data_IF_288738718544
#
_entry.id   IF_288738718544
#
_cell.length_a   1.000
_cell.length_b   1.000
_cell.length_c   1.000
_cell.angle_alpha   90.00
_cell.angle_beta   90.00
_cell.angle_gamma   90.00
#
_symmetry.space_group_name_H-M   'P 1'
#
loop_
_entity.id
_entity.type
_entity.pdbx_description
1 polymer ?
#
# COMPACT_ATOMS: atom_id res chain seq x y z
N UNK A 1 3.87 -14.16 42.37
CA UNK A 1 2.74 -13.59 43.49
C UNK A 1 2.28 -12.29 43.18
N UNK A 2 3.60 -11.28 43.12
CA UNK A 2 3.23 -9.85 43.03
C UNK A 2 2.23 -9.59 42.35
N UNK A 3 2.37 -9.91 41.02
CA UNK A 3 1.01 -9.22 40.00
C UNK A 3 -0.11 -10.21 40.35
N UNK A 4 -0.04 -11.46 40.44
CA UNK A 4 -1.60 -11.88 40.84
C UNK A 4 -1.82 -11.26 42.11
N UNK A 5 -1.21 -10.76 43.14
CA UNK A 5 -1.73 -10.49 44.26
C UNK A 5 -1.63 -8.60 44.14
N UNK A 6 -2.00 -8.07 42.68
CA UNK A 6 -2.14 -6.95 42.87
C UNK A 6 -1.18 -5.77 43.47
N UNK A 7 -0.23 -6.23 44.14
CA UNK A 7 1.19 -5.58 44.47
C UNK A 7 1.69 -4.49 43.55
N UNK A 8 1.81 -5.02 42.24
CA UNK A 8 2.40 -4.49 40.90
C UNK A 8 1.56 -4.04 40.11
N UNK A 9 1.27 -3.47 39.08
CA UNK A 9 0.60 -2.96 37.77
C UNK A 9 1.12 -3.70 37.03
N UNK A 10 2.55 -4.06 36.48
CA UNK A 10 3.46 -4.67 35.99
C UNK A 10 4.49 -5.24 35.79
N UNK A 11 5.46 -5.98 35.45
CA UNK A 11 6.51 -6.32 35.45
C UNK A 11 7.74 -6.76 34.25
N UNK A 12 8.66 -5.73 34.30
CA UNK A 12 9.95 -6.37 33.07
C UNK A 12 10.42 -7.55 33.41
N UNK A 13 10.37 -8.32 32.17
CA UNK A 13 11.17 -9.74 32.51
C UNK A 13 11.82 -10.24 31.19
N UNK A 14 13.25 -9.33 31.19
CA UNK A 14 14.47 -9.74 30.08
C UNK A 14 14.51 -10.99 29.66
N UNK A 15 14.21 -12.07 30.62
CA UNK A 15 14.77 -13.69 30.25
C UNK A 15 13.60 -14.32 29.08
N UNK A 16 13.62 -14.96 28.99
CA UNK A 16 12.80 -15.03 27.11
C UNK A 16 12.47 -16.29 27.78
N UNK A 17 12.95 -17.17 28.46
CA UNK A 17 12.18 -18.69 28.80
C UNK A 17 11.23 -18.07 30.28
N UNK A 18 11.72 -17.36 30.98
CA UNK A 18 10.78 -16.86 32.25
C UNK A 18 9.89 -15.98 31.81
N UNK A 19 10.03 -15.43 30.98
CA UNK A 19 8.63 -14.56 30.22
C UNK A 19 7.76 -15.30 29.42
N UNK A 20 8.10 -16.21 28.93
CA UNK A 20 7.38 -17.18 28.37
C UNK A 20 6.39 -18.71 29.43
N UNK A 21 7.12 -19.01 30.66
CA UNK A 21 6.46 -19.38 31.43
C UNK A 21 5.04 -18.41 32.55
N UNK A 22 5.59 -17.66 32.73
CA UNK A 22 5.38 -16.24 33.54
C UNK A 22 4.11 -15.86 32.95
N UNK A 23 4.24 -15.33 31.88
CA UNK A 23 3.43 -14.94 30.87
C UNK A 23 2.00 -15.63 30.72
N UNK A 24 1.60 -17.03 30.44
CA UNK A 24 0.78 -17.52 30.51
C UNK A 24 -0.05 -18.58 31.39
N UNK A 25 1.17 -18.40 32.66
CA UNK A 25 0.58 -18.84 33.80
C UNK A 25 0.09 -18.18 34.61
N UNK A 26 0.70 -16.30 34.49
CA UNK A 26 -0.33 -15.13 34.76
C UNK A 26 -1.79 -15.16 34.13
N UNK A 27 -2.07 -15.44 32.72
CA UNK A 27 -2.84 -15.50 32.24
C UNK A 27 -4.19 -16.24 32.63
N UNK A 28 -3.41 -17.86 32.43
CA UNK A 28 -4.49 -18.88 33.01
C UNK A 28 -5.05 -18.36 34.05
N UNK A 29 -4.73 -17.98 35.25
CA UNK A 29 -4.91 -18.00 36.60
C UNK A 29 -5.44 -16.52 37.22
N UNK A 30 -5.72 -15.27 35.88
CA UNK A 30 -6.51 -14.62 35.90
C UNK A 30 -7.63 -14.24 35.05
N UNK A 31 -7.56 -15.27 34.51
CA UNK A 31 -8.97 -15.23 33.05
C UNK A 31 -10.07 -15.64 34.27
N UNK A 32 -10.63 -16.17 34.61
CA UNK A 32 -11.63 -16.59 35.77
C UNK A 32 -12.13 -15.68 36.33
N UNK A 33 -11.13 -14.55 36.77
CA UNK A 33 -11.55 -13.68 37.83
C UNK A 33 -11.97 -12.32 36.77
N UNK A 34 -11.04 -11.69 35.90
CA UNK A 34 -11.32 -11.32 34.93
C UNK A 34 -12.80 -11.50 33.77
N UNK A 35 -13.13 -12.39 33.67
CA UNK A 35 -14.36 -12.95 32.99
C UNK A 35 -15.52 -12.50 33.78
N UNK A 36 -15.56 -11.63 34.79
CA UNK A 36 -16.30 -11.25 34.99
C UNK A 36 -16.41 -9.55 35.21
N UNK A 37 -15.31 -9.03 34.68
CA UNK A 37 -15.63 -7.80 34.26
C UNK A 37 -16.45 -7.45 33.22
N UNK A 38 -16.91 -6.42 33.52
CA UNK A 38 -17.93 -5.15 32.76
C UNK A 38 -17.43 -4.10 32.92
N UNK A 39 -16.01 -3.77 31.76
CA UNK A 39 -15.48 -2.45 31.76
C UNK A 39 -16.18 -1.71 30.80
N UNK A 40 -16.84 -1.67 29.68
CA UNK A 40 -17.36 -0.80 29.14
C UNK A 40 -19.03 -0.03 29.63
N UNK A 41 -19.16 1.17 29.22
CA UNK A 41 -20.30 1.68 29.76
C UNK A 41 -21.53 0.63 29.05
N UNK A 42 -23.07 0.74 29.42
CA UNK A 42 -24.25 -0.10 28.38
C UNK A 42 -24.48 1.20 27.76
N UNK A 43 -24.98 0.72 26.61
CA UNK A 43 -25.63 1.88 25.09
C UNK A 43 -26.50 2.72 25.89
N UNK A 44 -27.38 2.85 26.52
CA UNK A 44 -28.13 3.51 27.48
C UNK A 44 -27.03 4.77 28.25
N UNK A 45 -25.90 4.36 28.88
CA UNK A 45 -25.00 4.88 29.77
C UNK A 45 -23.96 5.65 28.21
N UNK A 46 -23.79 5.35 27.36
CA UNK A 46 -23.43 6.33 26.09
C UNK A 46 -24.21 7.18 25.90
N UNK A 47 -25.51 7.03 25.64
CA UNK A 47 -26.07 8.08 25.12
C UNK A 47 -26.24 8.81 26.80
N UNK A 48 -26.44 8.40 27.38
CA UNK A 48 -26.73 9.93 28.88
C UNK A 48 -24.74 10.88 28.73
N UNK A 49 -24.34 10.04 28.66
CA UNK A 49 -22.61 10.47 28.73
C UNK A 49 -22.83 11.43 27.31
N UNK A 50 -23.37 11.34 26.12
CA UNK A 50 -23.27 11.35 24.53
C UNK A 50 -24.31 13.06 24.99
N UNK A 51 -25.45 13.22 25.36
CA UNK A 51 -25.97 14.08 25.79
C UNK A 51 -25.38 15.38 26.74
N UNK A 52 -24.02 14.75 27.68
CA UNK A 52 -23.66 16.12 28.25
C UNK A 52 -22.39 16.67 27.28
N UNK A 53 -22.00 16.50 26.04
CA UNK A 53 -21.45 16.89 24.99
C UNK A 53 -21.81 18.47 24.79
N UNK A 54 -20.85 19.73 24.73
CA UNK A 54 -21.33 21.26 24.49
C UNK A 54 -21.11 21.19 23.38
N UNK A 55 -20.69 20.51 22.37
CA UNK A 55 -20.24 20.61 20.45
C UNK A 55 -19.09 21.46 20.17
N UNK A 56 -18.39 20.94 21.17
CA UNK A 56 -17.15 22.43 20.92
C UNK A 56 -16.09 22.26 19.95
N UNK A 57 -16.06 20.97 19.28
CA UNK A 57 -15.80 20.73 18.44
C UNK A 57 -14.54 20.27 18.29
N UNK A 58 -13.52 20.20 19.51
CA UNK A 58 -12.50 19.89 20.06
C UNK A 58 -11.86 18.64 19.00
N UNK A 59 -12.99 17.36 19.42
CA UNK A 59 -12.60 16.22 19.25
C UNK A 59 -12.19 15.78 17.91
N UNK A 60 -12.86 16.84 16.63
CA UNK A 60 -12.67 16.44 15.46
C UNK A 60 -11.52 17.27 15.44
N UNK A 61 -11.24 18.52 15.55
CA UNK A 61 -9.66 19.29 15.29
C UNK A 61 -8.37 18.86 15.77
N UNK A 62 -8.30 17.69 16.67
CA UNK A 62 -7.00 16.76 17.53
C UNK A 62 -6.61 15.72 16.28
N UNK A 63 -8.17 15.23 16.21
CA UNK A 63 -8.48 13.73 15.48
C UNK A 63 -7.27 13.90 14.36
N UNK A 64 -6.11 13.13 14.56
CA UNK A 64 -4.92 13.24 13.16
C UNK A 64 -5.04 13.06 12.23
N UNK A 65 -6.80 12.50 11.86
CA UNK A 65 -7.36 12.00 10.27
C UNK A 65 -8.75 13.16 10.15
N UNK A 66 -8.82 13.85 10.98
CA UNK A 66 -10.12 14.78 11.24
C UNK A 66 -11.58 14.21 10.79
N UNK A 67 -11.53 13.09 11.86
CA UNK A 67 -12.81 12.28 11.63
C UNK A 67 -14.14 13.10 12.99
N UNK A 68 -15.23 12.61 12.23
CA UNK A 68 -16.59 13.35 12.71
C UNK A 68 -16.91 12.81 13.66
N UNK A 69 -16.17 12.87 15.02
CA UNK A 69 -15.99 12.45 16.43
C UNK A 69 -17.42 12.89 17.16
N UNK A 70 -16.92 14.08 17.18
CA UNK A 70 -18.39 15.19 17.41
C UNK A 70 -19.42 15.45 17.06
N UNK A 71 -19.75 14.73 15.92
CA UNK A 71 -20.67 14.16 15.09
C UNK A 71 -21.57 13.22 15.48
N UNK A 72 -20.53 12.27 15.76
CA UNK A 72 -21.00 10.57 16.08
C UNK A 72 -21.35 10.90 17.68
N UNK A 73 -20.59 11.69 18.72
CA UNK A 73 -21.48 11.83 20.19
C UNK A 73 -22.35 12.61 20.28
N UNK A 74 -22.64 13.74 19.19
CA UNK A 74 -24.18 14.12 19.40
C UNK A 74 -25.30 13.42 18.74
N UNK A 75 -24.88 12.87 17.69
CA UNK A 75 -26.10 11.72 17.60
C UNK A 75 -26.32 10.67 17.92
N UNK A 76 -24.97 10.32 19.11
CA UNK A 76 -25.52 9.14 20.02
C UNK A 76 -26.26 9.36 21.21
N UNK A 77 -26.37 11.08 21.41
CA UNK A 77 -27.86 11.16 22.53
C UNK A 77 -28.78 11.45 22.01
N UNK A 78 -29.25 11.21 20.77
CA UNK A 78 -30.43 11.07 20.68
C UNK A 78 -31.31 9.56 20.16
N UNK A 79 -29.64 8.12 20.78
CA UNK A 79 -29.60 7.59 20.71
C UNK A 79 -29.43 6.83 19.17
N UNK A 80 -28.78 7.66 18.19
CA UNK A 80 -28.56 7.21 16.98
C UNK A 80 -26.77 7.14 16.55
N UNK A 81 -26.60 5.29 16.79
CA UNK A 81 -25.19 5.17 17.00
C UNK A 81 -24.56 4.78 15.59
N UNK A 82 -24.93 5.87 14.30
CA UNK A 82 -24.82 4.91 13.42
C UNK A 82 -23.12 5.50 12.50
N UNK A 83 -22.87 6.68 13.09
CA UNK A 83 -21.35 7.32 12.90
C UNK A 83 -20.26 6.82 13.84
N UNK A 84 -20.74 6.43 15.10
CA UNK A 84 -20.08 5.87 15.68
C UNK A 84 -19.77 4.45 15.24
N UNK A 85 -20.19 3.53 14.80
CA UNK A 85 -20.25 2.23 14.29
C UNK A 85 -19.57 2.72 12.83
N UNK A 86 -19.78 3.28 12.25
CA UNK A 86 -18.93 4.06 10.57
C UNK A 86 -17.32 3.90 11.17
N UNK A 87 -17.49 4.95 11.80
CA UNK A 87 -16.04 5.23 12.62
C UNK A 87 -15.07 3.68 13.64
N UNK A 88 -15.88 2.87 13.49
CA UNK A 88 -15.42 1.91 14.52
C UNK A 88 -14.56 0.71 13.17
N UNK A 89 -15.91 0.60 12.15
CA UNK A 89 -15.90 -0.13 11.22
C UNK A 89 -14.32 0.23 10.27
N UNK A 90 -13.74 -1.27 9.83
CA UNK A 90 -12.31 -1.30 9.74
C UNK A 90 -11.41 0.16 10.00
N UNK A 91 -11.38 0.35 10.85
CA UNK A 91 -10.43 0.65 11.81
C UNK A 91 -10.22 2.37 11.29
N UNK A 92 -11.27 2.79 10.81
CA UNK A 92 -11.78 4.50 10.31
C UNK A 92 -11.08 5.50 11.47
N UNK A 93 -11.57 4.95 12.77
CA UNK A 93 -10.98 5.48 14.24
C UNK A 93 -9.93 4.81 14.94
N UNK A 94 -8.45 5.38 14.68
CA UNK A 94 -7.45 4.16 15.16
C UNK A 94 -7.34 4.11 16.52
N UNK A 95 -8.36 4.79 17.58
CA UNK A 95 -8.66 4.63 18.69
C UNK A 95 -7.53 5.20 19.71
N UNK A 96 -6.75 6.32 18.88
CA UNK A 96 -5.61 6.89 19.46
C UNK A 96 -5.73 7.61 20.84
N UNK A 97 -7.10 7.90 20.90
CA UNK A 97 -7.32 8.44 22.25
C UNK A 97 -7.33 9.85 22.33
N UNK A 98 -6.62 10.75 21.38
CA UNK A 98 -6.24 11.91 21.37
C UNK A 98 -7.42 13.31 21.79
N UNK A 99 -8.54 12.39 21.42
CA UNK A 99 -9.68 13.26 21.24
C UNK A 99 -10.39 13.23 22.53
N UNK A 100 -10.36 12.28 23.35
CA UNK A 100 -10.60 11.75 24.58
C UNK A 100 -10.13 12.80 25.73
N UNK A 101 -8.44 12.79 25.31
CA UNK A 101 -7.87 13.82 26.42
C UNK A 101 -8.16 15.25 26.22
N UNK A 102 -8.77 15.89 25.19
CA UNK A 102 -8.57 17.30 24.76
C UNK A 102 -10.71 17.25 24.88
N UNK A 103 -11.01 16.88 25.64
CA UNK A 103 -12.63 16.57 25.81
C UNK A 103 -12.85 17.35 27.11
N UNK A 104 -13.32 18.58 27.35
CA UNK A 104 -13.36 19.28 28.38
C UNK A 104 -14.39 18.83 29.10
N UNK A 105 -15.58 17.38 28.99
CA UNK A 105 -16.58 16.78 29.94
C UNK A 105 -15.58 15.51 30.19
N UNK A 106 -14.17 15.47 30.01
CA UNK A 106 -13.92 14.52 30.46
C UNK A 106 -15.25 12.58 29.59
N UNK A 107 -15.49 12.40 29.20
CA UNK A 107 -16.39 11.68 28.15
C UNK A 107 -14.86 10.72 27.64
N UNK A 108 -15.49 9.33 27.56
CA UNK A 108 -14.66 8.19 27.56
C UNK A 108 -15.18 7.81 26.09
N UNK A 109 -14.41 8.79 25.04
CA UNK A 109 -14.94 8.53 23.98
C UNK A 109 -14.53 7.26 23.29
N UNK A 110 -13.35 6.71 23.92
CA UNK A 110 -12.52 5.47 23.12
C UNK A 110 -13.41 4.09 23.62
N UNK A 111 -13.99 4.39 24.19
CA UNK A 111 -15.28 3.14 25.71
C UNK A 111 -15.82 3.53 24.90
N UNK A 112 -16.78 4.80 24.58
CA UNK A 112 -18.18 5.09 23.77
C UNK A 112 -17.95 4.15 22.02
N UNK A 113 -16.90 4.27 21.57
CA UNK A 113 -16.57 3.78 20.25
C UNK A 113 -16.48 2.23 20.79
N UNK A 114 -15.89 1.63 21.66
CA UNK A 114 -15.65 0.12 21.65
C UNK A 114 -16.78 -0.28 21.90
N UNK A 115 -17.83 0.35 22.37
CA UNK A 115 -19.29 -0.32 22.99
C UNK A 115 -19.97 -0.28 21.79
N UNK A 116 -19.91 0.97 21.47
CA UNK A 116 -20.72 0.47 20.20
C UNK A 116 -20.27 -0.38 19.52
N UNK A 117 -19.22 -0.43 18.46
CA UNK A 117 -18.43 -1.66 17.92
C UNK A 117 -18.69 -2.79 18.36
N UNK A 118 -18.60 -2.87 20.00
CA UNK A 118 -18.96 -4.31 20.46
C UNK A 118 -19.71 -5.43 19.59
N UNK A 119 -21.18 -5.08 19.44
CA UNK A 119 -21.40 -5.95 17.73
C UNK A 119 -21.01 -6.56 16.94
N UNK A 120 -20.44 -5.52 16.27
CA UNK A 120 -19.49 -5.60 15.37
C UNK A 120 -18.36 -7.07 15.27
N UNK A 121 -17.27 -6.18 16.64
CA UNK A 121 -16.42 -7.29 17.00
C UNK A 121 -16.80 -8.48 16.91
N UNK A 122 -17.64 -9.00 16.84
CA UNK A 122 -18.17 -10.47 17.24
C UNK A 122 -18.13 -10.88 15.95
N UNK A 123 -18.25 -9.95 14.91
CA UNK A 123 -18.50 -11.01 13.73
C UNK A 123 -16.94 -10.90 13.34
N UNK A 124 -16.16 -9.82 13.88
CA UNK A 124 -14.76 -9.60 13.28
C UNK A 124 -13.42 -11.19 13.17
N UNK A 125 -13.99 -12.24 12.16
CA UNK A 125 -13.01 -13.51 12.13
C UNK A 125 -12.78 -13.29 10.71
N UNK A 126 -11.37 -13.40 10.50
CA UNK A 126 -10.81 -12.89 8.94
C UNK A 126 -9.86 -14.35 9.18
N UNK A 127 -9.24 -14.38 7.63
CA UNK A 127 -8.96 -15.44 7.44
C UNK A 127 -7.54 -14.93 6.71
N UNK A 128 -6.45 -15.14 7.38
CA UNK A 128 -5.24 -14.19 6.50
C UNK A 128 -4.40 -15.82 6.35
N UNK A 129 -3.78 -15.51 4.69
CA UNK A 129 -2.71 -16.55 4.67
C UNK A 129 -1.29 -16.21 5.30
N UNK A 130 -0.58 -17.60 6.01
CA UNK A 130 0.41 -16.99 6.85
C UNK A 130 1.71 -16.46 6.42
N UNK A 131 2.60 -16.04 6.97
CA UNK A 131 3.47 -15.27 5.94
C UNK A 131 4.43 -16.14 5.45
N UNK A 132 4.41 -16.46 4.02
CA UNK A 132 5.41 -17.27 3.12
C UNK A 132 6.89 -17.43 3.26
N UNK A 133 7.47 -15.97 3.67
CA UNK A 133 8.79 -16.18 3.39
C UNK A 133 9.06 -15.41 1.90
N UNK A 134 10.49 -15.89 1.60
CA UNK A 134 10.57 -15.77 -0.15
C UNK A 134 10.46 -16.28 -1.07
N UNK A 135 9.83 -15.12 -2.25
CA UNK A 135 9.51 -16.12 -3.73
C UNK A 135 10.96 -17.28 -3.95
N UNK A 136 10.26 -17.79 -4.55
CA UNK A 136 11.10 -18.90 -5.03
C UNK A 136 11.80 -18.88 -6.65
N UNK A 137 12.63 -19.12 -6.51
CA UNK A 137 13.78 -19.38 -7.84
C UNK A 137 12.95 -20.30 -8.83
N UNK A 138 12.06 -20.77 -8.76
CA UNK A 138 11.12 -21.27 -9.59
C UNK A 138 10.33 -20.73 -10.28
N UNK A 139 9.54 -19.47 -9.28
CA UNK A 139 8.80 -18.59 -9.30
C UNK A 139 9.20 -17.56 -9.94
N UNK A 140 10.37 -17.53 -9.56
CA UNK A 140 11.07 -16.05 -10.73
C UNK A 140 11.43 -16.50 -12.18
N UNK A 141 11.83 -17.81 -12.24
CA UNK A 141 12.06 -18.16 -13.69
C UNK A 141 10.69 -17.92 -14.27
N UNK A 142 9.71 -18.61 -13.56
CA UNK A 142 8.29 -18.90 -14.38
C UNK A 142 7.81 -17.29 -14.70
N UNK A 143 8.06 -16.29 -14.20
CA UNK A 143 7.45 -14.58 -14.25
C UNK A 143 8.58 -13.92 -14.36
N UNK A 144 9.88 -14.06 -14.35
CA UNK A 144 10.66 -13.15 -15.14
C UNK A 144 10.78 -12.59 -15.91
N UNK A 145 10.79 -13.21 -17.82
CA UNK A 145 10.44 -12.72 -18.83
C UNK A 145 9.50 -11.94 -19.07
N UNK A 146 7.61 -12.54 -18.43
CA UNK A 146 6.70 -12.15 -18.80
C UNK A 146 6.70 -10.29 -17.88
N UNK A 147 7.15 -10.77 -16.42
CA UNK A 147 7.48 -8.95 -16.22
C UNK A 147 8.74 -8.15 -16.80
N UNK A 148 9.20 -8.33 -17.30
CA UNK A 148 10.46 -7.81 -17.69
C UNK A 148 10.08 -7.08 -19.53
N UNK A 149 9.22 -8.17 -20.44
CA UNK A 149 8.44 -8.22 -21.29
C UNK A 149 7.52 -6.80 -20.72
N UNK A 150 6.41 -7.11 -20.03
CA UNK A 150 5.35 -6.41 -19.66
C UNK A 150 4.02 -7.29 -19.86
N UNK A 151 4.15 -8.34 -20.30
CA UNK A 151 3.12 -9.46 -20.22
C UNK A 151 2.16 -9.22 -18.89
N UNK A 152 3.42 -9.57 -17.90
CA UNK A 152 2.46 -9.54 -16.07
C UNK A 152 2.77 -7.91 -16.07
N UNK A 153 1.83 -7.03 -15.83
CA UNK A 153 1.75 -5.83 -15.64
C UNK A 153 3.00 -5.31 -14.98
N UNK A 154 2.72 -5.61 -13.67
CA UNK A 154 3.98 -5.58 -12.70
C UNK A 154 3.49 -6.31 -11.48
N UNK A 155 4.14 -6.22 -10.72
CA UNK A 155 4.60 -6.39 -9.11
C UNK A 155 3.93 -5.33 -8.03
N UNK A 156 2.76 -5.17 -7.47
CA UNK A 156 2.33 -4.69 -6.20
C UNK A 156 2.95 -4.89 -4.84
N UNK A 157 3.42 -4.03 -4.61
CA UNK A 157 3.64 -4.13 -2.93
C UNK A 157 2.81 -3.50 -2.01
N UNK A 158 1.82 -4.28 -1.22
CA UNK A 158 0.71 -3.47 -0.67
C UNK A 158 1.40 -3.86 1.24
N UNK A 159 1.97 -3.20 1.45
CA UNK A 159 3.30 -2.53 2.87
C UNK A 159 2.62 -1.84 3.98
N UNK A 160 3.46 -1.71 4.66
CA UNK A 160 3.83 -0.58 5.97
C UNK A 160 2.73 -0.54 6.86
N UNK A 161 2.10 0.37 7.75
CA UNK A 161 1.31 0.45 8.70
C UNK A 161 -0.02 0.98 8.74
N UNK A 162 -1.05 0.49 9.84
CA UNK A 162 -2.21 1.34 9.56
C UNK A 162 -3.30 2.64 9.54
N UNK A 163 -2.13 3.61 9.11
CA UNK A 163 -1.93 5.31 9.66
C UNK A 163 -3.14 5.58 8.38
N UNK A 164 -4.04 4.67 8.22
CA UNK A 164 -4.87 4.85 6.52
C UNK A 164 -6.09 5.87 6.93
N UNK A 165 -5.90 6.88 5.42
CA UNK A 165 -7.13 8.02 5.87
C UNK A 165 -8.86 7.75 6.19
N UNK A 166 -8.97 6.47 5.11
CA UNK A 166 -10.44 5.96 5.36
C UNK A 166 -10.85 4.80 6.09
N UNK A 167 -9.57 3.98 6.73
CA UNK A 167 -9.53 2.82 7.19
C UNK A 167 -8.92 1.81 6.75
N UNK A 168 -8.84 0.33 6.56
CA UNK A 168 -8.13 -0.64 6.42
C UNK A 168 -8.95 -1.39 4.57
N UNK A 169 -10.00 -0.84 4.74
CA UNK A 169 -10.58 -1.33 3.40
C UNK A 169 -10.69 -0.97 2.11
N UNK A 170 -9.94 0.47 2.42
CA UNK A 170 -9.05 0.66 0.98
C UNK A 170 -7.62 -0.05 0.12
N UNK A 171 -7.11 -0.55 1.17
CA UNK A 171 -5.79 -1.34 1.36
C UNK A 171 -6.53 -2.68 0.50
N UNK A 172 -7.23 -3.08 0.61
CA UNK A 172 -8.22 -4.46 0.58
C UNK A 172 -9.12 -4.11 -1.45
N UNK A 173 -9.64 -3.06 -1.51
CA UNK A 173 -9.95 -2.33 -2.69
C UNK A 173 -9.03 -2.19 -3.62
N UNK A 174 -8.05 -1.74 -2.87
CA UNK A 174 -6.58 -1.65 -3.92
C UNK A 174 -6.03 -2.69 -4.19
N UNK A 175 -5.85 -3.78 -3.70
CA UNK A 175 -5.19 -5.12 -3.78
C UNK A 175 -5.93 -5.87 -4.66
N UNK A 176 -7.61 -5.58 -4.73
CA UNK A 176 -8.92 -6.41 -5.51
C UNK A 176 -8.35 -5.77 -6.69
N UNK A 177 -8.32 -4.31 -6.75
CA UNK A 177 -8.13 -3.66 -8.24
C UNK A 177 -6.80 -4.18 -9.18
N UNK A 178 -6.02 -4.53 -8.18
CA UNK A 178 -4.46 -5.00 -8.94
C UNK A 178 -5.00 -6.51 -9.42
N UNK A 179 -5.54 -7.01 -8.52
CA UNK A 179 -5.46 -8.50 -8.46
C UNK A 179 -6.55 -9.04 -10.15
N UNK A 180 -7.65 -8.34 -10.38
CA UNK A 180 -8.30 -8.26 -11.27
C UNK A 180 -7.92 -7.70 -12.78
N UNK A 181 -6.69 -7.01 -12.67
CA UNK A 181 -5.64 -6.75 -13.68
C UNK A 181 -4.68 -7.06 -13.97
N UNK A 182 -4.51 -8.58 -13.56
CA UNK A 182 -3.59 -9.35 -13.58
C UNK A 182 -2.19 -9.39 -13.33
N UNK A 183 -2.16 -8.20 -12.43
CA UNK A 183 -0.83 -8.08 -11.53
C UNK A 183 -0.49 -9.06 -10.28
N UNK A 184 0.77 -8.94 -9.93
CA UNK A 184 0.85 -9.86 -8.73
C UNK A 184 1.24 -8.82 -7.77
N UNK A 185 0.12 -9.52 -6.87
CA UNK A 185 -0.01 -8.65 -6.00
C UNK A 185 0.73 -9.29 -4.13
N UNK A 186 1.68 -8.84 -3.88
CA UNK A 186 2.85 -9.23 -2.39
C UNK A 186 1.87 -7.87 -1.79
N UNK A 187 1.93 -8.75 -0.08
CA UNK A 187 1.83 -7.94 1.09
C UNK A 187 2.46 -8.01 2.06
N UNK A 188 2.92 -7.62 3.28
CA UNK A 188 3.11 -7.67 4.67
C UNK A 188 2.80 -6.67 5.53
N UNK A 189 3.34 -6.81 6.90
CA UNK A 189 2.61 -6.42 8.02
C UNK A 189 0.93 -5.96 8.10
N UNK A 190 0.77 -4.76 8.43
CA UNK A 190 -0.25 -4.44 9.09
C UNK A 190 -1.07 -4.01 7.53
N UNK A 191 -0.34 -4.10 6.48
CA UNK A 191 -1.52 -3.98 5.03
C UNK A 191 -2.07 -5.53 4.71
N UNK A 192 -0.75 -6.68 4.68
CA UNK A 192 -1.36 -7.94 4.74
C UNK A 192 -2.68 -8.16 5.79
N UNK A 193 -2.66 -7.93 6.96
CA UNK A 193 -3.86 -7.81 7.58
C UNK A 193 -5.08 -7.22 7.86
N UNK A 194 -4.62 -6.14 7.12
CA UNK A 194 -6.38 -5.34 6.53
C UNK A 194 -6.99 -6.07 5.05
N UNK A 195 -6.04 -6.49 4.29
CA UNK A 195 -6.66 -7.14 3.21
C UNK A 195 -6.89 -8.19 3.64
N UNK A 196 -7.03 -9.38 4.99
CA UNK A 196 -7.49 -10.36 5.31
C UNK A 196 -8.98 -9.75 6.06
N UNK A 197 -9.13 -8.77 6.49
CA UNK A 197 -10.33 -8.30 6.60
C UNK A 197 -11.50 -7.75 5.91
N UNK A 198 -11.10 -7.58 4.82
CA UNK A 198 -12.11 -7.48 3.83
C UNK A 198 -13.16 -9.24 3.58
N UNK A 199 -14.02 -8.98 3.16
CA UNK A 199 -14.92 -9.92 2.56
C UNK A 199 -15.46 -9.61 1.20
N UNK A 200 -15.79 -10.04 0.82
CA UNK A 200 -16.81 -10.47 -0.72
C UNK A 200 -17.99 -10.12 -0.06
N UNK A 201 -19.13 -10.23 -1.24
CA UNK A 201 -20.70 -10.92 -1.11
C UNK A 201 -20.70 -11.89 -0.60
N UNK A 202 -19.91 -13.01 -1.01
CA UNK A 202 -19.84 -14.37 -0.30
C UNK A 202 -19.47 -14.69 1.03
N UNK A 203 -18.76 -14.05 1.46
CA UNK A 203 -18.21 -14.15 2.65
C UNK A 203 -16.94 -14.42 2.95
N UNK A 204 -16.13 -14.31 1.35
CA UNK A 204 -14.72 -15.26 1.34
C UNK A 204 -13.62 -13.86 1.01
N UNK A 205 -12.77 -13.69 1.89
CA UNK A 205 -11.44 -12.70 1.98
C UNK A 205 -11.01 -13.27 0.81
N UNK A 206 -9.56 -11.93 0.23
CA UNK A 206 -9.34 -11.99 -0.95
C UNK A 206 -8.44 -12.99 -1.21
N UNK A 207 -7.49 -13.61 0.11
CA UNK A 207 -6.75 -14.50 0.49
C UNK A 207 -7.32 -16.03 0.42
N UNK A 208 -8.92 -16.15 0.13
CA UNK A 208 -9.63 -17.72 0.00
C UNK A 208 -9.72 -17.04 -1.81
N UNK A 209 -9.88 -16.18 -2.55
CA UNK A 209 -10.62 -16.00 -3.83
C UNK A 209 -9.27 -16.13 -4.74
N UNK A 210 -7.90 -16.03 -4.26
CA UNK A 210 -6.85 -15.53 -5.07
C UNK A 210 -6.00 -16.49 -4.58
N UNK A 211 -5.16 -17.27 -5.77
CA UNK A 211 -3.83 -18.17 -5.49
C UNK A 211 -2.95 -17.60 -4.93
N UNK A 212 -1.81 -17.91 -4.41
CA UNK A 212 -1.01 -17.44 -3.50
C UNK A 212 0.71 -17.76 -4.38
N UNK A 213 0.48 -17.94 -5.27
CA UNK A 213 1.47 -18.08 -6.12
C UNK A 213 1.78 -16.51 -6.90
N UNK A 214 3.07 -16.72 -6.69
CA UNK A 214 4.23 -15.68 -6.98
C UNK A 214 3.90 -15.56 -8.62
N UNK A 215 2.80 -14.97 -9.29
CA UNK A 215 2.37 -15.14 -10.80
C UNK A 215 0.82 -14.13 -10.59
N UNK A 216 0.72 -13.98 -12.28
CA UNK A 216 -0.38 -13.71 -12.54
C UNK A 216 -1.58 -13.09 -11.36
N UNK A 217 -2.69 -12.76 -10.75
CA UNK A 217 -3.59 -12.47 -9.86
C UNK A 217 -3.26 -13.39 -8.96
N UNK A 218 -1.89 -13.42 -8.37
CA UNK A 218 -1.40 -14.10 -7.20
C UNK A 218 -1.50 -13.01 -6.32
N UNK A 219 -2.14 -13.30 -5.18
CA UNK A 219 -2.23 -12.58 -3.84
C UNK A 219 -1.03 -13.47 -2.64
N UNK A 220 0.19 -12.60 -2.01
CA UNK A 220 0.90 -13.53 -1.22
C UNK A 220 0.84 -12.71 0.15
N UNK A 221 0.82 -12.87 1.40
CA UNK A 221 1.62 -12.80 2.34
C UNK A 221 2.80 -13.15 2.48
N UNK A 222 3.83 -12.21 2.40
CA UNK A 222 5.11 -12.46 2.28
C UNK A 222 5.91 -12.96 4.32
N UNK A 223 5.10 -12.32 4.99
CA UNK A 223 5.17 -12.19 6.13
C UNK A 223 4.89 -10.52 7.18
N UNK A 224 5.84 -10.74 8.21
CA UNK A 224 6.15 -9.34 8.55
C UNK A 224 6.80 -8.15 8.34
N UNK A 225 6.86 -6.88 8.91
CA UNK A 225 7.71 -5.78 8.32
C UNK A 225 8.98 -5.96 7.64
N UNK A 226 9.93 -7.05 8.59
CA UNK A 226 10.89 -6.87 7.87
C UNK A 226 11.11 -8.09 6.49
N UNK A 227 10.43 -9.07 6.21
CA UNK A 227 9.78 -9.46 5.09
C UNK A 227 9.58 -9.14 3.87
N UNK A 228 9.71 -7.89 3.93
CA UNK A 228 9.70 -6.46 2.74
C UNK A 228 10.90 -6.70 2.30
N UNK A 229 12.09 -7.43 2.73
CA UNK A 229 13.56 -7.27 2.29
C UNK A 229 13.69 -8.86 0.68
N UNK A 230 12.23 -9.54 1.47
CA UNK A 230 12.12 -10.63 0.02
C UNK A 230 11.71 -9.86 -0.97
N UNK A 231 10.80 -8.77 -0.78
CA UNK A 231 9.87 -8.05 -1.95
C UNK A 231 11.44 -7.59 -2.97
N UNK A 232 11.91 -7.07 -2.48
CA UNK A 232 13.00 -6.45 -3.17
C UNK A 232 13.89 -7.49 -3.69
N UNK A 233 13.99 -8.18 -2.68
CA UNK A 233 14.92 -9.88 -2.95
C UNK A 233 14.00 -10.27 -4.41
N UNK A 234 13.17 -10.31 -4.65
CA UNK A 234 12.29 -11.15 -6.18
C UNK A 234 12.72 -9.88 -7.24
N UNK A 235 12.82 -9.02 -7.04
CA UNK A 235 13.34 -8.07 -7.98
C UNK A 235 14.64 -8.39 -8.31
N UNK A 236 15.33 -8.08 -7.19
CA UNK A 236 16.78 -8.48 -7.41
C UNK A 236 17.26 -9.87 -7.88
N UNK A 237 16.84 -10.70 -7.85
CA UNK A 237 16.52 -12.13 -8.49
C UNK A 237 15.92 -12.20 -9.77
N UNK A 238 14.85 -11.61 -10.15
CA UNK A 238 14.96 -11.14 -11.54
C UNK A 238 16.03 -10.86 -12.65
N UNK A 239 16.79 -9.74 -12.02
CA UNK A 239 17.88 -9.13 -12.47
C UNK A 239 18.95 -10.30 -12.59
N UNK A 240 19.45 -11.32 -11.57
CA UNK A 240 20.27 -12.38 -11.19
C UNK A 240 20.21 -13.87 -12.03
N UNK A 241 18.43 -14.07 -12.03
CA UNK A 241 18.36 -15.49 -12.33
C UNK A 241 18.20 -15.35 -14.05
N UNK A 242 17.17 -14.28 -14.43
CA UNK A 242 16.41 -14.38 -15.65
C UNK A 242 17.58 -13.52 -16.83
N UNK A 243 18.04 -12.56 -16.29
CA UNK A 243 19.18 -11.51 -16.81
C UNK A 243 20.81 -11.97 -16.84
N UNK A 244 20.72 -12.90 -15.67
CA UNK A 244 22.27 -13.44 -15.47
C UNK A 244 23.18 -12.18 -14.98
N UNK A 245 22.93 -11.13 -14.60
CA UNK A 245 23.44 -10.18 -13.73
C UNK A 245 24.24 -10.87 -12.54
N UNK A 246 25.77 -10.47 -12.38
CA UNK A 246 26.37 -11.07 -11.15
C UNK A 246 25.47 -10.01 -10.05
N UNK A 247 25.52 -10.53 -8.62
CA UNK A 247 25.24 -9.77 -7.46
C UNK A 247 26.29 -9.08 -6.55
N UNK A 248 27.28 -10.24 -6.49
CA UNK A 248 28.47 -9.71 -5.46
C UNK A 248 28.97 -7.89 -6.11
N UNK A 249 29.14 -7.34 -4.60
CA UNK A 249 29.32 -6.01 -5.34
C UNK A 249 28.86 -5.44 -6.36
N UNK A 250 27.61 -5.47 -6.94
CA UNK A 250 27.36 -4.79 -8.24
C UNK A 250 26.07 -4.20 -8.24
N UNK A 251 25.91 -3.47 -6.96
CA UNK A 251 24.10 -2.55 -6.67
C UNK A 251 23.79 -2.00 -8.01
N UNK A 252 24.72 -0.73 -8.37
CA UNK A 252 24.23 -0.15 -9.49
C UNK A 252 24.18 -0.96 -10.59
N UNK A 253 24.36 -1.74 -10.82
CA UNK A 253 24.07 -2.26 -12.31
C UNK A 253 22.37 -3.39 -11.91
N UNK A 254 22.28 -3.56 -10.64
CA UNK A 254 20.83 -4.32 -10.47
C UNK A 254 19.80 -3.19 -10.21
N UNK A 255 20.32 -2.20 -9.48
CA UNK A 255 19.42 -0.95 -9.10
C UNK A 255 19.23 -0.56 -10.89
N UNK A 256 19.71 -0.32 -11.78
CA UNK A 256 19.30 0.35 -12.95
C UNK A 256 18.78 -1.04 -13.67
N UNK A 257 18.83 -1.83 -13.53
CA UNK A 257 18.00 -3.12 -14.44
C UNK A 257 16.69 -2.70 -13.88
N UNK A 258 16.42 -2.89 -12.32
CA UNK A 258 15.32 -3.08 -11.95
C UNK A 258 14.43 -1.71 -12.30
N UNK A 259 14.94 -0.56 -12.13
CA UNK A 259 15.01 0.44 -12.51
C UNK A 259 14.17 0.86 -14.32
N UNK A 260 15.12 0.21 -15.00
CA UNK A 260 14.42 0.10 -16.32
C UNK A 260 13.56 -0.93 -17.01
N UNK A 261 13.79 -2.45 -16.38
CA UNK A 261 13.34 -3.37 -16.94
C UNK A 261 12.02 -3.84 -16.40
N UNK A 262 11.96 -3.70 -14.99
CA UNK A 262 11.20 -4.60 -13.91
C UNK A 262 10.18 -3.85 -13.31
N UNK A 263 9.03 -3.94 -13.83
CA UNK A 263 7.15 -3.04 -13.40
C UNK A 263 7.23 -3.62 -12.32
N UNK A 264 7.04 -2.43 -11.18
CA UNK A 264 7.24 -2.74 -9.37
C UNK A 264 6.79 -1.47 -9.26
N UNK A 265 5.90 -1.59 -8.07
CA UNK A 265 5.56 -0.46 -7.44
C UNK A 265 5.29 -0.71 -5.85
N UNK A 266 5.91 -0.49 -4.90
CA UNK A 266 5.45 -0.31 -3.70
C UNK A 266 4.16 0.95 -3.50
N UNK A 267 3.10 0.31 -2.54
CA UNK A 267 2.22 1.15 -1.41
C UNK A 267 2.20 1.06 -0.52
N UNK A 268 2.42 2.09 0.22
CA UNK A 268 2.29 1.80 2.14
C UNK A 268 1.36 3.34 2.19
N UNK A 269 -0.17 2.66 2.45
CA UNK A 269 -0.82 3.78 2.31
C UNK A 269 -1.08 4.15 3.69
N UNK A 270 -1.33 3.50 4.76
CA UNK A 270 -1.41 4.07 6.00
C UNK A 270 0.03 4.14 6.67
N UNK A 271 1.31 4.77 6.08
CA UNK A 271 2.66 4.85 6.42
C UNK A 271 2.54 5.73 7.79
N UNK A 272 2.96 5.49 8.71
CA UNK A 272 3.37 6.38 10.09
C UNK A 272 4.74 6.56 10.80
N UNK A 273 5.54 4.81 10.90
CA UNK A 273 6.52 4.94 11.22
C UNK A 273 7.80 4.74 10.54
N UNK A 274 8.92 5.59 11.34
CA UNK A 274 10.19 5.56 10.94
C UNK A 274 10.64 4.46 10.03
N UNK A 275 10.48 3.70 10.49
CA UNK A 275 10.89 1.88 9.92
C UNK A 275 9.75 2.05 8.10
N UNK A 276 8.68 2.56 8.14
CA UNK A 276 8.17 2.52 6.41
C UNK A 276 8.95 3.31 6.08
N UNK A 277 9.54 4.61 6.24
CA UNK A 277 10.00 5.81 5.46
C UNK A 277 11.37 5.21 5.04
N UNK A 278 12.25 4.37 6.15
CA UNK A 278 13.76 3.74 5.28
C UNK A 278 13.20 2.28 4.70
N UNK A 279 12.21 1.50 4.56
CA UNK A 279 11.88 0.55 3.51
C UNK A 279 11.28 1.40 2.35
N UNK A 280 10.98 2.60 2.15
CA UNK A 280 10.34 3.33 1.10
C UNK A 280 11.82 3.27 0.31
N UNK A 281 12.66 3.95 1.31
CA UNK A 281 13.92 4.81 1.01
C UNK A 281 14.75 3.24 0.19
N UNK A 282 14.53 2.30 1.14
CA UNK A 282 15.43 0.73 0.60
C UNK A 282 15.05 0.37 -0.82
N UNK A 283 13.76 0.47 -0.89
CA UNK A 283 13.32 -0.02 -2.26
C UNK A 283 13.76 1.27 -3.67
N UNK A 284 12.95 1.83 -3.66
CA UNK A 284 14.03 3.15 -4.28
C UNK A 284 15.17 3.17 -4.57
N UNK A 285 16.38 3.11 -3.66
CA UNK A 285 17.73 2.76 -3.85
C UNK A 285 17.61 1.72 -4.88
N UNK A 286 17.12 0.43 -5.27
CA UNK A 286 16.77 -0.45 -6.38
C UNK A 286 15.89 0.03 -7.24
N UNK A 287 15.53 1.55 -7.44
CA UNK A 287 14.95 1.63 -8.59
C UNK A 287 13.45 1.65 -8.72
N UNK A 288 12.87 1.10 -7.50
CA UNK A 288 11.15 0.91 -6.57
C UNK A 288 10.72 1.99 -6.56
N UNK A 289 10.02 2.21 -7.37
CA UNK A 289 8.87 3.37 -7.07
C UNK A 289 8.09 2.88 -5.59
N UNK A 290 7.42 4.05 -5.03
CA UNK A 290 6.40 3.63 -3.90
C UNK A 290 5.53 5.15 -3.61
N UNK A 291 4.46 4.36 -3.82
CA UNK A 291 2.90 5.43 -3.26
C UNK A 291 2.66 5.27 -1.88
N UNK A 292 2.71 6.65 -1.39
CA UNK A 292 2.43 6.46 0.20
C UNK A 292 0.97 7.20 0.13
N UNK A 293 0.14 6.87 1.24
CA UNK A 293 -0.94 7.65 1.76
C UNK A 293 -0.43 8.73 1.85
N UNK A 294 -1.81 9.78 2.29
CA UNK A 294 -1.37 11.32 2.79
C UNK A 294 -0.66 11.67 3.76
N UNK A 295 -0.91 11.14 4.94
CA UNK A 295 0.09 11.07 6.07
C UNK A 295 1.57 11.11 5.58
N UNK A 296 1.66 10.39 4.84
CA UNK A 296 3.22 9.88 3.83
C UNK A 296 3.80 11.37 3.90
N UNK A 297 3.14 12.43 3.62
CA UNK A 297 3.81 13.69 3.29
C UNK A 297 4.24 14.08 4.40
N UNK A 298 4.23 13.73 5.57
CA UNK A 298 4.44 14.05 6.71
C UNK A 298 6.23 13.95 7.26
N UNK A 299 6.38 13.03 6.09
CA UNK A 299 7.90 12.52 5.83
C UNK A 299 9.18 13.55 5.30
N UNK A 300 8.41 14.82 4.68
CA UNK A 300 8.87 16.10 4.45
C UNK A 300 9.99 15.98 3.26
N UNK A 301 9.92 14.32 2.58
CA UNK A 301 10.86 14.31 1.24
C UNK A 301 10.15 13.18 0.65
N UNK A 302 9.77 13.85 -0.44
CA UNK A 302 9.12 12.85 -1.55
C UNK A 302 10.37 12.88 -2.52
N UNK A 303 10.47 12.25 -3.84
CA UNK A 303 11.20 11.52 -4.98
C UNK A 303 10.47 11.85 -6.17
N UNK A 304 9.92 13.54 -6.90
CA UNK A 304 9.61 13.58 -8.08
C UNK A 304 9.75 14.03 -9.14
N UNK A 305 10.12 13.32 -10.26
CA UNK A 305 10.63 13.63 -11.32
C UNK A 305 9.77 14.71 -11.80
N UNK A 306 10.63 15.43 -13.02
CA UNK A 306 10.28 16.82 -14.09
C UNK A 306 9.85 15.87 -15.11
N UNK A 307 8.85 16.10 -15.47
CA UNK A 307 8.58 15.84 -17.17
C UNK A 307 8.55 16.59 -17.82
N UNK A 308 8.53 17.74 -17.25
CA UNK A 308 8.54 19.13 -18.68
C UNK A 308 10.54 19.35 -18.74
N UNK A 309 11.21 18.49 -17.99
CA UNK A 309 12.85 18.74 -18.26
C UNK A 309 13.16 17.16 -19.26
N UNK A 310 13.14 17.72 -20.57
CA UNK A 310 13.16 16.32 -21.50
C UNK A 310 14.38 15.80 -21.08
N UNK A 311 15.26 16.83 -20.96
CA UNK A 311 17.18 16.62 -20.80
C UNK A 311 17.22 15.11 -19.55
N UNK A 312 16.66 15.42 -18.68
CA UNK A 312 16.63 14.42 -17.54
C UNK A 312 15.85 12.98 -17.90
N UNK A 313 15.45 12.72 -18.83
CA UNK A 313 14.93 11.37 -19.03
C UNK A 313 15.23 11.13 -20.47
N UNK A 314 16.83 11.03 -20.66
CA UNK A 314 17.85 10.85 -21.56
C UNK A 314 18.43 9.43 -20.88
N UNK A 315 18.41 8.62 -21.81
CA UNK A 315 18.95 7.02 -21.30
C UNK A 315 20.19 6.66 -22.11
N UNK A 316 21.06 5.65 -22.14
CA UNK A 316 21.89 5.20 -22.73
C UNK A 316 21.64 3.20 -23.35
N UNK A 317 21.56 3.51 -24.52
CA UNK A 317 20.97 2.26 -24.64
C UNK A 317 22.66 1.74 -24.94
N UNK A 318 22.77 0.68 -23.87
CA UNK A 318 24.35 -0.39 -23.31
C UNK A 318 24.76 -0.99 -24.88
N UNK A 319 23.45 -1.41 -25.66
CA UNK A 319 23.87 -2.61 -27.16
C UNK A 319 24.49 -1.70 -27.66
N UNK A 320 24.38 -0.63 -28.14
CA UNK A 320 24.69 0.47 -28.92
C UNK A 320 25.26 1.10 -28.54
N UNK A 321 25.59 1.91 -27.41
CA UNK A 321 26.18 2.96 -26.69
C UNK A 321 25.86 4.43 -26.96
N UNK A 322 24.78 4.54 -27.69
CA UNK A 322 23.71 5.45 -28.14
C UNK A 322 23.41 6.04 -27.16
N UNK A 323 23.18 7.62 -26.68
CA UNK A 323 22.36 8.31 -25.92
C UNK A 323 21.23 8.85 -26.78
N UNK A 324 20.36 8.23 -26.43
CA UNK A 324 18.75 8.74 -26.61
C UNK A 324 17.53 9.42 -25.76
N UNK A 325 16.74 9.66 -26.30
CA UNK A 325 15.36 10.23 -25.40
C UNK A 325 14.49 9.29 -24.89
N UNK A 326 14.72 9.23 -23.55
CA UNK A 326 13.84 8.58 -22.71
C UNK A 326 12.99 8.29 -22.64
N UNK A 327 11.97 8.55 -21.60
CA UNK A 327 10.79 8.45 -21.03
C UNK A 327 10.32 8.59 -19.22
N UNK A 328 9.01 9.75 -18.90
CA UNK A 328 8.97 9.48 -17.34
C UNK A 328 8.51 8.26 -17.11
N UNK A 329 9.31 7.08 -17.02
CA UNK A 329 8.83 5.41 -16.47
C UNK A 329 10.02 4.52 -15.85
N UNK A 330 9.50 4.66 -14.18
CA UNK A 330 9.11 5.60 -13.56
C UNK A 330 9.10 7.01 -13.26
N UNK A 331 7.86 7.58 -13.37
CA UNK A 331 7.57 9.45 -13.35
C UNK A 331 8.54 9.77 -11.85
N UNK A 332 7.66 8.95 -10.64
CA UNK A 332 8.52 9.33 -9.42
C UNK A 332 9.08 7.95 -8.70
N UNK A 333 9.94 8.02 -7.29
CA UNK A 333 9.99 7.55 -6.68
C UNK A 333 9.40 7.15 -5.39
N UNK A 334 8.87 8.37 -5.06
CA UNK A 334 7.82 8.30 -3.90
C UNK A 334 7.29 9.61 -4.23
N UNK A 335 6.11 8.92 -4.55
CA UNK A 335 4.74 9.93 -4.34
C UNK A 335 3.58 9.87 -3.23
N UNK A 336 3.44 10.87 -3.07
CA UNK A 336 2.13 10.90 -2.07
C UNK A 336 0.29 11.35 -2.70
N UNK A 337 -0.04 10.20 -2.51
CA UNK A 337 -1.60 10.43 -3.16
C UNK A 337 -2.63 10.91 -2.29
N UNK A 338 -3.28 11.61 -2.30
CA UNK A 338 -4.53 12.26 -1.84
C UNK A 338 -5.52 11.23 -0.96
N UNK A 339 -6.13 10.41 -1.96
CA UNK A 339 -6.88 9.43 -2.37
C UNK A 339 -6.59 7.79 -2.90
N UNK A 340 -7.65 6.70 -2.27
CA UNK A 340 -7.41 5.48 -3.01
C UNK A 340 -7.10 5.48 -4.71
N UNK A 341 -7.93 6.71 -5.20
CA UNK A 341 -8.40 6.55 -6.61
C UNK A 341 -7.20 6.96 -7.07
N UNK A 342 -6.73 7.81 -6.71
CA UNK A 342 -5.51 8.28 -7.34
C UNK A 342 -4.46 7.55 -6.71
N UNK A 343 -4.14 6.80 -6.54
CA UNK A 343 -2.83 5.88 -5.38
C UNK A 343 -3.18 4.98 -6.86
N UNK A 344 -4.22 4.02 -7.10
CA UNK A 344 -4.41 2.92 -8.07
C UNK A 344 -4.01 3.58 -8.92
N UNK A 345 -4.06 4.79 -9.54
CA UNK A 345 -3.83 5.12 -10.97
C UNK A 345 -2.31 5.35 -11.13
N UNK A 346 -1.78 6.04 -10.15
CA UNK A 346 -0.36 6.51 -10.25
C UNK A 346 0.44 5.09 -9.79
N UNK A 347 -0.39 4.04 -8.87
CA UNK A 347 0.48 2.82 -9.14
C UNK A 347 0.55 1.65 -10.35
N UNK A 348 -0.61 2.06 -10.90
CA UNK A 348 -0.39 1.48 -12.57
C UNK A 348 0.50 1.88 -13.03
N UNK A 349 0.33 3.36 -13.41
CA UNK A 349 1.57 4.22 -14.03
C UNK A 349 2.84 4.02 -13.85
N UNK A 350 2.93 4.24 -12.21
CA UNK A 350 4.41 3.85 -12.10
C UNK A 350 5.33 2.50 -12.17
N UNK A 351 4.45 1.36 -13.06
CA UNK A 351 4.65 0.04 -13.37
C UNK A 351 5.42 0.07 -14.70
N UNK A 352 5.36 1.12 -15.80
CA UNK A 352 5.31 0.75 -16.72
C UNK A 352 7.09 1.44 -17.00
N UNK A 353 7.39 0.50 -17.78
CA UNK A 353 9.21 0.76 -17.67
C UNK A 353 9.68 0.78 -19.29
N UNK A 354 11.22 1.42 -19.61
CA UNK A 354 11.33 1.49 -21.56
C UNK A 354 11.77 0.57 -22.14
N UNK A 355 11.75 -0.82 -21.57
CA UNK A 355 11.87 -2.18 -22.27
C UNK A 355 10.65 -2.92 -22.41
N UNK A 356 9.30 -2.56 -21.96
CA UNK A 356 8.30 -3.14 -21.89
C UNK A 356 8.12 -3.19 -23.65
N UNK A 357 8.16 -4.43 -24.24
CA UNK A 357 7.29 -5.07 -25.58
C UNK A 357 6.43 -3.93 -25.67
N UNK A 358 6.20 -3.92 -27.56
CA UNK A 358 5.06 -3.36 -27.70
C UNK A 358 3.50 -4.01 -27.01
N UNK A 359 3.54 -5.23 -26.85
CA UNK A 359 2.39 -5.97 -26.29
C UNK A 359 2.15 -5.72 -24.83
N UNK A 360 3.38 -5.49 -24.02
CA UNK A 360 3.42 -5.41 -22.75
C UNK A 360 3.13 -3.76 -22.50
N UNK A 361 3.76 -3.31 -23.06
CA UNK A 361 3.35 -1.56 -23.40
C UNK A 361 1.84 -1.01 -23.51
N UNK A 362 1.01 -1.76 -24.37
CA UNK A 362 -0.28 -1.91 -24.37
C UNK A 362 -1.09 -2.47 -23.34
N UNK A 363 -0.79 -3.38 -22.60
CA UNK A 363 -1.19 -3.96 -21.57
C UNK A 363 -1.45 -2.69 -20.34
N UNK A 364 0.11 -2.22 -20.19
CA UNK A 364 0.11 -1.50 -19.26
C UNK A 364 -0.97 0.01 -19.55
N UNK A 365 -0.45 0.57 -20.54
CA UNK A 365 -1.28 1.57 -21.10
C UNK A 365 -2.53 1.21 -21.11
N UNK A 366 -3.03 0.27 -21.09
CA UNK A 366 -4.77 0.00 -21.61
C UNK A 366 -4.99 0.19 -19.61
N UNK A 367 -4.40 -0.21 -19.10
CA UNK A 367 -4.87 -0.36 -17.49
C UNK A 367 -4.97 1.33 -16.87
N UNK A 368 -3.94 1.88 -17.15
CA UNK A 368 -3.67 3.68 -16.91
C UNK A 368 -4.37 4.01 -17.49
N UNK A 369 -4.96 4.34 -18.70
CA UNK A 369 -6.15 5.09 -19.03
C UNK A 369 -7.07 4.50 -18.76
N UNK A 370 -7.36 3.04 -18.84
CA UNK A 370 -9.13 2.45 -18.04
C UNK A 370 -9.13 3.13 -16.54
N UNK A 371 -8.28 2.88 -15.67
CA UNK A 371 -8.07 3.50 -14.24
C UNK A 371 -8.33 4.90 -14.16
N UNK A 372 -7.86 6.01 -15.14
CA UNK A 372 -7.82 7.25 -15.58
C UNK A 372 -8.89 7.86 -15.60
N UNK A 373 -9.63 6.74 -16.65
CA UNK A 373 -10.81 7.47 -17.49
C UNK A 373 -11.69 6.73 -16.70
N UNK A 374 -12.12 6.11 -15.59
CA UNK A 374 -12.78 4.72 -14.50
C UNK A 374 -13.02 6.51 -13.41
N UNK A 375 -11.62 6.89 -12.60
CA UNK A 375 -12.10 7.78 -11.71
C UNK A 375 -11.68 9.46 -12.14
N UNK A 376 -11.50 9.96 -12.98
CA UNK A 376 -11.57 11.00 -13.79
C UNK A 376 -12.28 11.80 -14.92
N UNK A 377 -12.46 10.67 -15.13
CA UNK A 377 -13.75 10.91 -16.39
C UNK A 377 -12.93 11.43 -17.78
N UNK A 378 -11.60 11.56 -18.03
CA UNK A 378 -11.10 11.86 -18.95
C UNK A 378 -9.88 11.01 -19.47
N UNK A 379 -8.93 10.97 -20.78
CA UNK A 379 -7.79 10.52 -20.52
C UNK A 379 -6.48 11.30 -20.11
N UNK A 380 -5.74 10.46 -19.65
CA UNK A 380 -4.48 11.02 -19.19
C UNK A 380 -3.63 11.81 -20.10
N UNK A 381 -3.97 13.17 -19.55
CA UNK A 381 -3.19 14.27 -20.25
C UNK A 381 -1.94 14.18 -21.08
N UNK A 382 -1.13 13.62 -20.49
CA UNK A 382 0.65 12.96 -20.29
C UNK A 382 0.37 11.68 -21.14
N UNK A 383 0.22 10.82 -21.13
CA UNK A 383 -0.46 9.56 -22.25
C UNK A 383 0.73 9.63 -23.82
N UNK A 384 1.15 10.70 -24.32
CA UNK A 384 1.99 11.06 -25.11
C UNK A 384 2.93 10.62 -24.75
N UNK A 385 3.17 10.73 -23.52
CA UNK A 385 5.05 10.69 -23.21
C UNK A 385 5.10 9.10 -22.60
N UNK A 386 4.20 8.19 -22.38
CA UNK A 386 4.15 6.67 -22.88
C UNK A 386 4.17 6.27 -23.95
N UNK A 387 3.76 6.73 -25.38
CA UNK A 387 3.44 6.34 -26.45
C UNK A 387 4.76 5.93 -26.97
N UNK A 388 5.72 5.24 -27.24
CA UNK A 388 6.69 5.67 -28.29
C UNK A 388 6.59 5.11 -29.74
N UNK A 389 5.39 4.41 -30.29
CA UNK A 389 5.42 4.07 -31.78
C UNK A 389 3.67 3.78 -31.27
N UNK A 390 2.82 3.48 -32.84
CA UNK A 390 1.63 3.06 -33.10
C UNK A 390 1.09 1.84 -32.49
N UNK A 391 2.17 0.92 -32.33
CA UNK A 391 2.06 -0.27 -31.44
C UNK A 391 2.01 -0.52 -29.88
N UNK A 392 2.05 0.87 -29.44
CA UNK A 392 2.29 0.95 -27.86
C UNK A 392 0.36 1.39 -27.88
N UNK A 393 -0.15 1.86 -28.77
CA UNK A 393 -1.61 2.10 -28.28
C UNK A 393 -2.28 1.37 -28.06
N UNK A 394 -3.06 1.25 -27.09
CA UNK A 394 -3.74 -0.17 -26.81
C UNK A 394 -5.07 0.21 -27.65
N UNK A 395 -5.30 -1.10 -28.54
CA UNK A 395 -6.80 -1.45 -29.37
C UNK A 395 -8.32 -0.58 -29.26
N UNK A 396 -8.28 -0.48 -27.99
CA UNK A 396 -9.97 0.01 -27.85
C UNK A 396 -9.72 1.32 -27.01
N UNK A 397 -8.56 1.93 -27.21
CA UNK A 397 -8.46 3.37 -27.14
C UNK A 397 -7.54 4.07 -27.87
N UNK A 398 -7.41 3.38 -29.73
CA UNK A 398 -6.80 3.49 -30.46
C UNK A 398 -6.90 5.33 -31.12
N UNK A 399 -8.27 5.57 -31.41
CA UNK A 399 -8.85 6.61 -31.80
C UNK A 399 -8.43 7.95 -30.90
N UNK A 400 -9.03 7.72 -29.82
CA UNK A 400 -8.69 8.59 -28.84
C UNK A 400 -7.59 9.21 -28.24
N UNK A 401 -6.78 8.15 -28.10
CA UNK A 401 -5.04 8.43 -28.10
C UNK A 401 -4.48 9.50 -29.55
N UNK A 402 -4.97 8.29 -30.70
CA UNK A 402 -3.88 9.39 -31.94
C UNK A 402 -4.47 10.49 -32.12
N UNK A 403 -6.36 11.40 -31.64
CA UNK A 403 -6.27 12.01 -31.91
C UNK A 403 -5.53 13.04 -30.65
N UNK A 404 -4.99 12.71 -29.31
CA UNK A 404 -4.11 13.34 -28.34
C UNK A 404 -2.53 13.60 -28.90
N UNK A 405 -2.68 12.44 -29.54
CA UNK A 405 -1.07 12.01 -30.30
C UNK A 405 -0.77 13.32 -31.57
N UNK A 406 -1.60 13.19 -32.14
CA UNK A 406 -1.72 14.71 -33.38
C UNK A 406 -1.42 16.32 -32.73
N UNK A 407 -2.72 16.44 -31.71
CA UNK A 407 -3.00 17.66 -30.82
C UNK A 407 -1.34 18.11 -30.26
N UNK A 408 -0.83 17.01 -29.80
CA UNK A 408 0.57 17.60 -29.15
C UNK A 408 1.96 17.55 -30.06
N UNK A 409 1.61 17.29 -31.41
CA UNK A 409 2.42 17.41 -32.70
C UNK A 409 3.53 15.63 -32.14
N UNK A 410 3.29 14.83 -31.64
CA UNK A 410 3.90 14.00 -30.91
C UNK A 410 4.86 12.85 -32.40
N UNK A 411 6.20 13.04 -32.64
CA UNK A 411 6.92 12.05 -33.28
C UNK A 411 6.92 10.48 -32.85
N UNK A 412 7.33 9.50 -33.45
CA UNK A 412 8.05 7.93 -33.05
C UNK A 412 9.27 8.40 -31.94
N UNK A 413 9.40 7.38 -31.25
CA UNK A 413 10.72 7.21 -31.18
C UNK A 413 11.17 5.94 -31.27
N UNK A 414 12.22 5.95 -31.14
CA UNK A 414 13.40 4.72 -31.35
C UNK A 414 13.05 3.70 -29.58
N UNK A 415 13.09 2.40 -29.68
CA UNK A 415 12.83 2.14 -28.39
C UNK A 415 14.23 1.55 -27.86
N UNK A 416 14.36 1.50 -27.22
CA UNK A 416 16.01 1.35 -26.25
C UNK A 416 15.85 -0.19 -26.22
N UNK A 417 16.93 -1.08 -26.69
CA UNK A 417 16.96 -2.38 -26.74
C UNK A 417 17.63 -2.49 -24.90
N UNK A 418 19.10 -2.07 -24.50
CA UNK A 418 19.29 -2.71 -23.28
C UNK A 418 19.70 -0.57 -22.54
N UNK A 419 18.07 -0.37 -22.23
CA UNK A 419 18.23 1.09 -21.70
C UNK A 419 18.75 0.84 -20.12
N UNK A 420 19.61 1.79 -20.26
CA UNK A 420 20.24 2.37 -18.92
C UNK A 420 21.16 3.56 -18.28
N UNK A 421 20.94 4.12 -17.18
CA UNK A 421 21.58 4.95 -16.76
C UNK A 421 23.02 5.02 -16.73
N UNK A 422 23.63 4.20 -16.39
CA UNK A 422 25.30 4.16 -16.16
C UNK A 422 25.76 4.32 -17.30
N UNK A 423 26.88 5.32 -16.64
CA UNK A 423 27.80 5.84 -17.86
C UNK A 423 27.39 7.21 -18.82
N UNK A 424 26.40 7.36 -18.24
CA UNK A 424 25.70 8.85 -18.55
C UNK A 424 26.93 9.81 -18.11
N UNK A 425 26.71 11.29 -18.80
CA UNK A 425 27.48 12.41 -18.36
C UNK A 425 26.92 12.64 -16.52
N UNK A 426 27.44 12.39 -15.21
CA UNK A 426 27.28 12.44 -13.89
C UNK A 426 27.35 11.47 -12.87
N UNK A 427 28.01 9.98 -13.52
CA UNK A 427 29.04 8.99 -12.83
C UNK A 427 30.27 9.25 -12.98
#
# INVERSE_FOLDING_TARGET
>A
SKLLNKEIEGALILDPEKVGEVSVKVAKILAPEREKLKLLPELEEVQKLALECTECGWCNRVCPNNKPMMEAVVAAGTGNFSNFEELYLNDVCYSCGRCEQECERELPLMSMLAKVGEKLAKDEKFNIRAGRGPVQDVEIRRVGAPLVLGDIPGVIAIVGCSNYPNGGKEVAEMAKEFLERNYIVVATGCGAMSIGEYRDEEGKTLYEQYSGEFDSRGLLNIGSCVSNAHISGACIKIANIFAKKPLEGNFEEIADYILNRVGACGVAWGAYSQKAAAIATGVNRWGIPVVVGPHGSKYRRLLLGRTDKKETWKIKDLRTGKIMDGEPAPEHLIYAAENMEEAIVMTAKLCIRPTDTGKGRQIKLNHYIDLYKRYYGILPPDIHLFVRNEKDIPITYKKDVKEILEEVGWEPREIPQEPSLMGMDGD
#
